data_IF_139657559616
#
_entry.id   IF_139657559616
#
_cell.length_a   1.000
_cell.length_b   1.000
_cell.length_c   1.000
_cell.angle_alpha   90.00
_cell.angle_beta   90.00
_cell.angle_gamma   90.00
#
_symmetry.space_group_name_H-M   'P 1'
#
loop_
_entity.id
_entity.type
_entity.pdbx_description
1 polymer ?
#
# COMPACT_ATOMS: atom_id res chain seq x y z
N UNK A 1 -5.51 5.42 9.96
CA UNK A 1 -5.09 5.71 8.39
C UNK A 1 -3.21 5.61 8.09
N UNK A 2 -2.61 5.68 6.96
CA UNK A 2 -0.89 5.80 7.52
C UNK A 2 -0.52 7.13 6.21
N UNK A 3 -1.46 7.33 5.22
CA UNK A 3 -1.21 8.85 4.48
C UNK A 3 -2.49 9.47 4.59
N UNK A 4 -2.61 11.05 4.39
CA UNK A 4 -3.61 11.54 3.91
C UNK A 4 -3.41 12.35 2.56
N UNK A 5 -4.70 12.35 1.86
CA UNK A 5 -4.29 13.14 0.42
C UNK A 5 -5.37 14.01 0.79
N UNK A 6 -5.45 15.17 0.38
CA UNK A 6 -6.01 16.42 -0.04
C UNK A 6 -7.30 15.94 -1.09
N UNK A 7 -6.36 15.70 -2.63
CA UNK A 7 -7.36 14.66 -3.69
C UNK A 7 -7.69 13.71 -3.32
N UNK A 8 -7.18 12.53 -1.68
CA UNK A 8 -7.60 10.98 -2.31
C UNK A 8 -7.94 10.96 -0.77
N UNK A 9 -9.42 11.69 -0.54
CA UNK A 9 -10.14 12.04 0.77
C UNK A 9 -10.04 10.25 1.50
N UNK A 10 -10.26 10.55 2.82
CA UNK A 10 -10.23 9.01 3.13
C UNK A 10 -11.44 8.41 3.49
N UNK A 11 -12.26 7.33 4.29
CA UNK A 11 -13.22 6.81 4.52
C UNK A 11 -13.50 6.58 6.21
N UNK A 12 -14.52 6.80 6.29
CA UNK A 12 -14.81 6.59 7.53
C UNK A 12 -15.43 5.75 8.26
N UNK A 13 -15.47 4.64 8.75
CA UNK A 13 -16.33 3.23 9.22
C UNK A 13 -17.55 3.83 9.64
N UNK A 14 -17.97 3.04 8.84
CA UNK A 14 -19.74 2.47 9.19
C UNK A 14 -19.97 1.19 9.69
N UNK A 15 -19.08 0.60 10.56
CA UNK A 15 -19.45 -0.82 11.02
C UNK A 15 -18.12 -1.93 10.77
N UNK A 16 -18.15 -3.23 11.45
CA UNK A 16 -17.11 -4.43 11.55
C UNK A 16 -16.39 -4.63 10.16
N UNK A 17 -18.19 -4.96 9.16
CA UNK A 17 -17.57 -5.84 8.27
C UNK A 17 -16.30 -5.40 7.55
N UNK A 18 -15.04 -5.59 6.45
CA UNK A 18 -14.54 -5.08 6.08
C UNK A 18 -14.84 -3.99 4.71
N UNK A 19 -15.67 -4.07 4.60
CA UNK A 19 -16.41 -3.26 3.74
C UNK A 19 -16.91 -1.72 4.27
N UNK A 20 -17.33 -2.00 5.87
CA UNK A 20 -17.78 -1.12 6.24
C UNK A 20 -16.82 -0.23 7.12
N UNK A 21 -15.22 -1.10 7.43
CA UNK A 21 -14.26 -0.50 8.08
C UNK A 21 -13.50 0.23 7.03
N UNK A 22 -13.40 0.11 5.26
CA UNK A 22 -13.20 0.78 4.40
C UNK A 22 -11.78 1.26 4.71
N UNK A 23 -11.04 0.01 4.81
CA UNK A 23 -9.65 0.51 4.55
C UNK A 23 -8.72 0.65 3.80
N UNK A 24 -8.89 2.11 3.19
CA UNK A 24 -7.86 2.78 2.84
C UNK A 24 -6.97 3.09 3.62
N UNK A 25 -5.65 3.65 2.56
CA UNK A 25 -4.35 3.64 3.23
C UNK A 25 -4.42 3.02 4.67
N UNK A 26 -4.80 1.80 4.82
CA UNK A 26 -4.57 0.89 6.34
C UNK A 26 -4.53 -0.03 6.25
N UNK A 27 -3.47 -1.24 7.09
CA UNK A 27 -4.01 -2.62 7.02
C UNK A 27 -5.32 -3.18 7.49
N UNK A 28 -5.72 -3.93 7.52
CA UNK A 28 -6.78 -4.70 7.86
C UNK A 28 -6.14 -6.10 8.51
N UNK A 29 -6.46 -6.51 10.08
CA UNK A 29 -5.69 -8.20 9.81
C UNK A 29 -7.07 -8.52 10.36
N UNK A 30 -7.18 -10.07 10.31
CA UNK A 30 -8.04 -11.20 11.01
C UNK A 30 -7.28 -12.05 11.17
N UNK A 31 -7.89 -12.51 12.45
CA UNK A 31 -7.45 -14.11 13.28
C UNK A 31 -7.82 -14.96 13.41
N UNK A 32 -9.18 -14.73 13.12
CA UNK A 32 -10.41 -16.38 12.55
C UNK A 32 -11.07 -16.15 10.87
N UNK A 33 -10.37 -16.27 10.27
CA UNK A 33 -10.54 -16.41 9.19
C UNK A 33 -11.42 -15.79 8.21
N UNK A 34 -11.69 -13.99 8.87
CA UNK A 34 -12.03 -13.10 8.33
C UNK A 34 -13.26 -12.54 8.49
N UNK A 35 -13.60 -13.07 9.59
CA UNK A 35 -15.49 -12.87 10.33
C UNK A 35 -15.15 -11.68 10.90
N UNK A 36 -13.74 -11.55 11.90
CA UNK A 36 -13.86 -9.94 12.28
C UNK A 36 -12.28 -9.55 12.28
N UNK A 37 -12.46 -8.16 12.14
CA UNK A 37 -11.16 -7.56 11.54
C UNK A 37 -10.74 -6.06 12.48
N UNK A 38 -9.53 -6.11 12.28
CA UNK A 38 -8.72 -5.64 13.54
C UNK A 38 -8.14 -4.31 12.31
N UNK A 39 -7.94 -2.90 13.18
CA UNK A 39 -7.26 -1.95 12.24
C UNK A 39 -5.53 -1.48 12.94
N UNK A 40 -5.65 -0.34 13.13
CA UNK A 40 -4.30 0.25 13.81
C UNK A 40 -4.98 0.88 15.25
N UNK A 41 -4.79 0.10 16.16
CA UNK A 41 -5.40 0.47 17.98
C UNK A 41 -4.18 0.99 18.62
N UNK A 42 -3.73 0.16 19.57
CA UNK A 42 -3.21 0.53 20.09
C UNK A 42 -1.55 0.80 20.15
N UNK A 43 -0.67 2.07 19.40
CA UNK A 43 0.21 2.71 19.30
C UNK A 43 1.26 2.42 20.26
N UNK A 44 2.73 2.28 19.95
CA UNK A 44 3.84 2.71 20.69
C UNK A 44 4.15 4.17 20.02
N UNK A 45 5.36 4.85 20.52
CA UNK A 45 5.46 6.21 19.71
C UNK A 45 5.98 5.92 18.51
N UNK A 46 6.08 7.19 17.17
CA UNK A 46 6.59 7.06 16.24
C UNK A 46 8.18 7.07 16.10
N UNK A 47 8.84 6.49 16.09
CA UNK A 47 10.44 6.70 15.59
C UNK A 47 10.78 7.21 14.01
N UNK A 48 11.53 7.98 13.78
CA UNK A 48 12.30 8.50 12.82
C UNK A 48 13.47 8.06 11.97
N UNK A 49 13.65 7.71 11.39
CA UNK A 49 14.37 7.29 10.68
C UNK A 49 15.09 7.93 8.91
N UNK A 50 15.74 6.93 8.00
CA UNK A 50 15.77 7.50 6.67
C UNK A 50 15.85 6.15 5.85
N UNK A 51 15.33 6.00 4.82
CA UNK A 51 15.69 5.44 3.97
C UNK A 51 16.53 5.98 2.73
N UNK A 52 17.46 5.02 1.99
CA UNK A 52 18.16 5.24 1.27
C UNK A 52 17.89 5.13 -0.37
N UNK A 53 17.77 6.24 -1.60
CA UNK A 53 17.55 5.93 -2.84
C UNK A 53 18.64 5.41 -3.05
N UNK A 54 19.48 4.46 -3.71
CA UNK A 54 20.29 4.11 -4.45
C UNK A 54 20.12 4.00 -5.47
N UNK A 55 20.77 4.55 -6.61
CA UNK A 55 20.65 4.17 -8.39
C UNK A 55 21.68 3.24 -8.71
N UNK A 56 21.71 2.58 -10.01
CA UNK A 56 22.22 1.64 -10.69
C UNK A 56 23.60 2.48 -10.95
N UNK A 57 23.29 3.49 -11.81
CA UNK A 57 23.96 4.70 -12.51
C UNK A 57 25.30 5.14 -11.66
N UNK A 58 25.08 5.32 -10.14
CA UNK A 58 26.12 5.99 -9.28
C UNK A 58 26.70 5.04 -8.23
N UNK A 59 25.94 3.63 -8.24
CA UNK A 59 26.57 2.45 -7.30
C UNK A 59 26.60 3.21 -5.96
N UNK A 60 25.68 3.98 -5.63
CA UNK A 60 25.86 5.16 -4.10
C UNK A 60 24.75 5.49 -3.91
N UNK A 61 24.15 6.13 -2.98
CA UNK A 61 23.14 6.84 -2.14
C UNK A 61 23.22 8.28 -2.79
N UNK A 62 21.83 8.64 -3.79
CA UNK A 62 21.66 9.70 -4.19
C UNK A 62 20.51 10.61 -3.82
N UNK A 63 19.70 10.01 -3.06
CA UNK A 63 18.42 10.93 -2.27
C UNK A 63 18.87 9.92 -0.57
N UNK A 64 18.57 10.98 0.62
CA UNK A 64 17.99 10.10 1.19
C UNK A 64 16.83 10.39 2.02
N UNK A 65 15.59 9.98 2.38
CA UNK A 65 14.27 10.91 2.44
C UNK A 65 13.81 9.94 4.24
N UNK A 66 13.14 10.83 4.84
CA UNK A 66 12.80 10.57 6.23
C UNK A 66 11.74 9.73 5.80
N UNK A 67 11.55 8.76 7.00
CA UNK A 67 10.59 7.57 7.24
C UNK A 67 10.50 7.18 8.57
N UNK A 68 9.11 7.18 8.62
CA UNK A 68 8.14 7.22 9.79
C UNK A 68 8.04 5.71 10.24
N UNK A 69 8.51 4.95 11.16
CA UNK A 69 7.84 3.53 11.93
C UNK A 69 7.19 3.55 13.30
N UNK A 70 6.36 2.89 13.32
CA UNK A 70 5.63 2.70 14.76
C UNK A 70 5.15 1.16 14.69
N UNK A 71 5.03 0.58 15.52
CA UNK A 71 4.68 -0.39 16.25
C UNK A 71 2.90 -0.40 17.15
N UNK A 72 2.49 -1.37 16.59
CA UNK A 72 1.18 -1.10 17.39
C UNK A 72 0.21 -2.70 17.48
N UNK A 73 -0.69 -2.40 17.81
CA UNK A 73 -1.58 -3.99 18.35
C UNK A 73 -2.89 -3.79 17.85
N UNK A 74 -2.85 -4.96 16.57
CA UNK A 74 -4.27 -4.55 16.20
C UNK A 74 -5.73 -5.01 17.73
N UNK A 75 -5.04 -5.67 18.19
CA UNK A 75 -5.74 -6.65 19.32
C UNK A 75 -5.25 -6.42 20.91
N UNK A 76 -6.63 -6.19 21.82
CA UNK A 76 -6.71 -5.64 23.07
C UNK A 76 -5.25 -7.02 23.93
N UNK A 77 -5.50 -7.74 22.93
CA UNK A 77 -4.35 -9.02 24.21
C UNK A 77 -3.15 -9.10 23.46
N UNK A 78 -2.52 -8.17 22.66
CA UNK A 78 -1.26 -8.48 21.96
C UNK A 78 -0.82 -9.05 21.57
N UNK A 79 -2.03 -10.13 21.41
CA UNK A 79 -1.41 -11.57 20.71
C UNK A 79 -0.42 -11.14 19.69
N UNK A 80 -0.15 -10.39 18.65
CA UNK A 80 0.42 -9.50 17.25
C UNK A 80 0.68 -8.58 17.73
N UNK A 81 2.01 -8.06 17.11
CA UNK A 81 2.29 -6.94 16.66
C UNK A 81 2.61 -6.77 15.58
N UNK A 82 2.71 -5.37 15.02
CA UNK A 82 2.73 -4.70 13.76
C UNK A 82 3.68 -3.56 13.76
N UNK A 83 4.92 -3.76 13.23
CA UNK A 83 5.83 -2.60 13.10
C UNK A 83 4.84 -2.41 11.25
N UNK A 84 4.79 -1.30 11.44
CA UNK A 84 4.58 -0.40 10.24
C UNK A 84 5.50 1.04 10.23
N UNK A 85 6.65 0.34 8.32
CA UNK A 85 7.06 1.84 8.17
C UNK A 85 6.67 2.35 6.81
N UNK A 86 6.70 3.32 7.03
CA UNK A 86 6.14 4.54 5.86
C UNK A 86 7.28 5.43 5.05
N UNK A 87 7.33 4.98 3.91
CA UNK A 87 8.25 5.56 3.17
C UNK A 87 7.57 6.34 2.16
N UNK A 88 8.26 7.76 2.14
CA UNK A 88 7.56 8.88 1.54
C UNK A 88 7.92 8.42 0.01
N UNK A 89 7.39 9.11 -1.31
CA UNK A 89 7.69 9.38 -2.45
C UNK A 89 8.69 9.88 -2.75
N UNK A 90 10.06 9.98 -2.82
CA UNK A 90 11.74 9.83 -3.89
C UNK A 90 11.25 10.84 -4.93
N UNK A 91 12.25 11.40 -5.26
CA UNK A 91 12.51 11.79 -6.61
C UNK A 91 12.81 10.75 -7.68
N UNK A 92 12.72 9.87 -7.91
CA UNK A 92 12.87 8.71 -8.47
C UNK A 92 11.76 7.94 -8.61
N UNK A 93 10.38 8.14 -7.56
CA UNK A 93 9.38 7.51 -7.96
C UNK A 93 8.51 8.63 -6.94
N UNK A 94 8.28 9.58 -7.55
CA UNK A 94 7.26 10.79 -7.20
C UNK A 94 5.77 10.41 -6.56
N UNK A 95 5.63 9.16 -7.46
CA UNK A 95 3.69 9.08 -7.62
C UNK A 95 3.83 7.72 -6.63
N UNK A 96 4.63 7.11 -6.27
CA UNK A 96 4.69 5.83 -4.83
C UNK A 96 5.15 6.16 -3.53
N UNK A 97 4.48 6.19 -2.64
CA UNK A 97 4.96 6.03 -1.41
C UNK A 97 5.00 4.40 -1.15
N UNK A 98 5.78 3.74 0.02
CA UNK A 98 5.88 2.35 0.17
C UNK A 98 5.68 1.94 1.55
N UNK A 99 4.90 0.66 2.10
CA UNK A 99 4.50 1.07 3.48
C UNK A 99 5.30 -0.68 3.50
N UNK A 100 6.15 -0.66 4.40
CA UNK A 100 6.55 -2.28 4.57
C UNK A 100 5.97 -2.57 6.40
N UNK A 101 4.90 -4.16 6.65
CA UNK A 101 4.84 -4.25 7.69
C UNK A 101 5.64 -5.66 8.26
N UNK A 102 6.18 -5.17 9.10
CA UNK A 102 6.46 -6.71 10.30
C UNK A 102 5.66 -7.11 11.34
N UNK A 103 5.17 -8.06 11.18
CA UNK A 103 4.65 -8.71 11.46
C UNK A 103 4.90 -10.20 12.24
N UNK A 104 4.50 -9.59 13.78
CA UNK A 104 5.11 -10.89 15.14
C UNK A 104 3.93 -11.03 15.65
N UNK A 105 4.00 -12.45 15.71
CA UNK A 105 2.70 -12.78 16.65
C UNK A 105 3.88 -13.00 18.09
N UNK A 106 3.02 -12.78 18.81
CA UNK A 106 3.36 -13.03 20.48
C UNK A 106 3.20 -14.58 20.98
N UNK A 107 2.51 -14.91 20.33
CA UNK A 107 1.16 -16.27 20.95
C UNK A 107 1.00 -16.51 19.09
N UNK A 108 0.77 -18.39 19.28
CA UNK A 108 0.21 -18.83 17.78
C UNK A 108 -0.87 -17.97 17.31
N UNK A 109 -0.64 -17.95 16.18
CA UNK A 109 -2.19 -17.67 15.16
C UNK A 109 -2.51 -18.64 14.51
N UNK A 110 -3.92 -18.92 14.92
CA UNK A 110 -4.44 -20.32 13.82
C UNK A 110 -4.24 -19.54 12.21
N UNK A 111 -5.37 -18.45 12.06
CA UNK A 111 -5.44 -18.15 10.70
C UNK A 111 -4.69 -16.50 10.92
N UNK A 112 -4.46 -16.03 9.85
CA UNK A 112 -4.03 -15.20 9.50
C UNK A 112 -4.30 -14.28 8.23
N UNK A 113 -5.37 -12.91 7.92
CA UNK A 113 -5.62 -12.91 6.78
C UNK A 113 -5.45 -10.93 7.16
N UNK A 114 -5.20 -10.73 5.89
CA UNK A 114 -4.27 -9.04 5.50
C UNK A 114 -5.44 -8.57 4.60
N UNK A 115 -5.39 -7.59 4.76
CA UNK A 115 -5.91 -6.50 3.53
C UNK A 115 -5.19 -5.04 3.73
N UNK A 116 -4.49 -4.38 2.97
CA UNK A 116 -3.76 -3.67 2.67
C UNK A 116 -4.50 -2.59 1.65
N UNK A 117 -4.84 -1.43 1.75
CA UNK A 117 -5.39 -0.64 1.08
C UNK A 117 -5.09 0.26 0.75
N UNK A 118 -5.04 0.86 -0.75
CA UNK A 118 -4.55 2.26 -1.44
C UNK A 118 -5.21 3.18 -0.65
N UNK A 119 -5.13 4.00 -1.86
CA UNK A 119 -6.23 5.40 -1.68
C UNK A 119 -7.66 5.39 -2.11
N UNK A 120 -8.59 5.65 -1.82
CA UNK A 120 -9.86 5.35 -2.04
C UNK A 120 -9.95 6.59 -3.27
N UNK A 121 -10.51 5.95 -4.45
CA UNK A 121 -10.73 6.51 -5.43
C UNK A 121 -12.53 6.93 -5.88
N UNK A 122 -12.88 7.82 -6.54
CA UNK A 122 -13.95 7.71 -7.60
C UNK A 122 -14.42 6.43 -8.24
N UNK A 123 -15.12 5.53 -7.87
CA UNK A 123 -15.43 4.88 -8.33
C UNK A 123 -16.36 4.46 -9.20
N UNK A 124 -16.72 5.82 -10.65
CA UNK A 124 -17.85 5.63 -11.09
C UNK A 124 -17.49 6.50 -12.64
N UNK A 125 -17.81 6.48 -13.72
CA UNK A 125 -17.48 7.12 -14.93
C UNK A 125 -18.31 8.31 -14.53
N UNK A 126 -17.35 9.22 -15.87
CA UNK A 126 -17.93 10.70 -15.97
C UNK A 126 -19.73 10.93 -15.40
N UNK A 127 -20.33 9.90 -16.58
CA UNK A 127 -21.65 9.73 -16.80
C UNK A 127 -22.12 8.49 -15.56
N UNK A 128 -21.78 8.78 -14.40
CA UNK A 128 -22.54 8.09 -13.03
C UNK A 128 -22.08 6.45 -13.78
N UNK A 129 -22.47 6.03 -14.23
CA UNK A 129 -22.07 4.13 -14.66
C UNK A 129 -20.54 3.83 -13.91
N UNK A 130 -21.08 2.57 -13.08
CA UNK A 130 -19.57 1.81 -12.80
C UNK A 130 -18.22 1.40 -13.69
N UNK A 131 -17.03 1.71 -13.16
CA UNK A 131 -15.91 2.01 -13.63
C UNK A 131 -16.08 -0.04 -14.22
N UNK A 132 -15.37 -0.07 -15.55
CA UNK A 132 -15.41 -1.65 -15.86
C UNK A 132 -13.65 -1.75 -15.70
N UNK A 133 -14.16 -3.65 -15.47
CA UNK A 133 -12.88 -4.34 -15.31
C UNK A 133 -12.13 -4.52 -16.32
N UNK A 134 -10.76 -4.44 -16.31
CA UNK A 134 -9.67 -4.72 -17.21
C UNK A 134 -8.49 -5.59 -16.92
N UNK A 135 -7.62 -6.58 -17.94
CA UNK A 135 -6.93 -7.58 -16.92
C UNK A 135 -5.10 -6.91 -16.90
N UNK A 136 -5.34 -6.08 -17.37
CA UNK A 136 -4.12 -5.49 -17.61
C UNK A 136 -3.64 -4.18 -17.85
N UNK A 137 -2.48 -3.06 -17.54
CA UNK A 137 -2.08 -2.51 -18.18
C UNK A 137 -1.00 -2.45 -19.28
N UNK A 138 -1.20 -3.02 -20.19
CA UNK A 138 -0.35 -3.68 -21.35
C UNK A 138 0.54 -2.77 -21.99
N UNK A 139 1.50 -2.87 -22.98
CA UNK A 139 2.27 -1.88 -23.72
C UNK A 139 1.06 -1.52 -25.24
N UNK A 140 0.17 -1.97 -25.64
CA UNK A 140 -0.85 -1.44 -26.39
C UNK A 140 -2.21 -1.05 -25.44
N UNK A 141 -2.15 -0.78 -24.16
CA UNK A 141 -3.39 0.42 -23.17
C UNK A 141 -2.51 1.48 -23.08
N UNK A 142 -3.43 2.00 -24.25
CA UNK A 142 -3.16 3.74 -23.44
C UNK A 142 -4.10 3.98 -22.67
N UNK A 143 -3.57 4.84 -21.43
CA UNK A 143 -4.08 5.31 -20.08
C UNK A 143 -3.52 6.36 -20.19
N UNK A 144 -4.66 7.26 -20.41
CA UNK A 144 -4.06 8.83 -20.00
C UNK A 144 -4.87 9.47 -18.96
N UNK A 145 -4.14 10.05 -17.92
CA UNK A 145 -4.34 10.54 -16.17
C UNK A 145 -5.91 11.21 -16.45
N UNK A 146 -7.00 11.10 -15.68
CA UNK A 146 -8.15 12.03 -16.22
C UNK A 146 -8.87 11.55 -17.32
N UNK A 147 -8.57 10.65 -18.23
CA UNK A 147 -9.32 10.65 -19.17
C UNK A 147 -9.82 9.21 -19.13
N UNK A 148 -9.15 8.27 -19.06
CA UNK A 148 -9.22 6.76 -18.92
C UNK A 148 -9.66 6.51 -17.37
N UNK A 149 -10.90 5.55 -17.48
CA UNK A 149 -11.77 5.26 -16.50
C UNK A 149 -11.54 3.63 -16.69
N UNK A 150 -11.45 3.14 -15.84
CA UNK A 150 -11.38 1.74 -15.23
C UNK A 150 -10.91 1.29 -14.11
N UNK A 151 -11.19 -0.30 -13.87
CA UNK A 151 -10.03 -1.40 -13.05
C UNK A 151 -9.40 -1.55 -13.52
N UNK A 152 -8.04 -1.70 -13.36
CA UNK A 152 -6.85 -3.06 -13.87
C UNK A 152 -6.58 -3.90 -12.78
N UNK A 153 -6.45 -5.17 -13.17
CA UNK A 153 -6.03 -6.02 -11.84
C UNK A 153 -5.83 -7.33 -12.56
N UNK A 154 -4.44 -7.17 -12.36
CA UNK A 154 -3.68 -8.72 -11.79
C UNK A 154 -3.62 -9.47 -10.92
N UNK A 155 -2.84 -11.09 -10.47
CA UNK A 155 -2.85 -11.23 -9.38
C UNK A 155 -2.03 -10.39 -8.53
N UNK A 156 -1.22 -9.78 -8.51
CA UNK A 156 -0.13 -8.75 -7.56
C UNK A 156 -0.45 -7.75 -7.40
N UNK A 157 -1.26 -6.92 -8.12
CA UNK A 157 -1.61 -5.57 -8.61
C UNK A 157 -2.94 -5.16 -8.68
N UNK A 158 -3.49 -3.83 -8.63
CA UNK A 158 -4.57 -3.34 -9.14
C UNK A 158 -4.50 -1.62 -8.86
N UNK A 159 -4.92 -1.12 -9.99
CA UNK A 159 -4.79 0.24 -10.43
C UNK A 159 -6.56 0.40 -11.03
N UNK A 160 -6.85 1.32 -9.93
CA UNK A 160 -8.58 2.46 -10.42
C UNK A 160 -7.95 3.95 -11.37
N UNK A 161 -8.64 4.38 -12.38
CA UNK A 161 -7.88 5.28 -12.92
C UNK A 161 -9.50 5.87 -13.52
N UNK A 162 -9.67 7.11 -12.82
CA UNK A 162 -10.82 7.91 -13.55
C UNK A 162 -10.73 9.33 -13.49
N UNK A 163 -11.84 10.03 -13.77
CA UNK A 163 -11.95 11.62 -13.62
C UNK A 163 -11.09 12.33 -12.71
N UNK A 164 -11.03 11.15 -11.70
CA UNK A 164 -9.90 11.95 -10.19
C UNK A 164 -8.33 11.70 -10.35
N UNK A 165 -8.09 10.77 -11.45
CA UNK A 165 -6.48 10.59 -11.57
C UNK A 165 -6.92 9.09 -11.08
N UNK A 166 -5.24 8.59 -10.54
CA UNK A 166 -5.38 7.03 -10.75
C UNK A 166 -4.56 7.08 -9.48
N UNK A 167 -5.76 5.78 -8.66
CA UNK A 167 -4.70 5.00 -7.33
C UNK A 167 -4.49 3.55 -7.48
N UNK A 168 -3.50 3.04 -6.54
CA UNK A 168 -3.05 1.82 -7.52
C UNK A 168 -2.40 1.39 -6.26
N UNK A 169 -2.07 -0.05 -6.21
CA UNK A 169 -1.30 -0.96 -4.89
C UNK A 169 -1.07 -2.34 -5.53
N UNK A 170 0.80 -2.24 -5.30
CA UNK A 170 1.28 -3.19 -5.48
C UNK A 170 1.69 -4.08 -4.67
N UNK A 171 1.30 -5.85 -4.66
CA UNK A 171 2.63 -6.60 -3.72
C UNK A 171 4.12 -6.87 -4.15
N UNK A 172 4.74 -5.87 -3.17
CA UNK A 172 6.08 -6.46 -3.12
C UNK A 172 6.43 -7.19 -2.45
N UNK A 173 7.79 -7.59 -2.04
CA UNK A 173 8.74 -8.54 -1.72
C UNK A 173 7.80 -9.30 -0.45
N UNK A 174 8.18 -10.58 0.24
CA UNK A 174 7.41 -10.79 1.32
C UNK A 174 8.91 -11.69 2.08
N UNK A 175 9.14 -11.85 2.97
CA UNK A 175 10.21 -12.53 3.62
C UNK A 175 9.49 -13.01 5.16
N UNK A 176 10.50 -14.07 5.21
CA UNK A 176 9.66 -15.37 6.19
C UNK A 176 9.08 -16.23 6.24
N UNK A 177 7.67 -16.19 6.11
CA UNK A 177 6.55 -16.53 5.76
C UNK A 177 5.84 -16.95 4.41
N UNK A 178 5.70 -17.99 3.38
CA UNK A 178 4.74 -18.06 2.42
C UNK A 178 3.48 -17.57 2.77
N UNK A 179 2.86 -17.03 2.07
CA UNK A 179 1.36 -16.52 2.01
C UNK A 179 0.66 -15.91 0.78
N UNK A 180 -0.14 -16.75 0.59
CA UNK A 180 -0.92 -16.46 -0.78
C UNK A 180 -1.47 -15.08 -0.92
N UNK A 181 -1.69 -14.06 -1.68
CA UNK A 181 -1.63 -12.64 -1.90
C UNK A 181 -2.73 -13.04 -3.16
N UNK A 182 -3.60 -12.06 -3.41
CA UNK A 182 -4.21 -11.21 -4.73
C UNK A 182 -4.32 -9.64 -4.59
N UNK A 183 -4.31 -9.26 -6.13
CA UNK A 183 -4.96 -7.99 -6.27
C UNK A 183 -6.37 -7.84 -5.98
N UNK A 184 -6.70 -6.75 -6.27
CA UNK A 184 -8.18 -6.72 -5.74
C UNK A 184 -8.91 -5.54 -5.73
N UNK A 185 -10.06 -5.01 -5.73
CA UNK A 185 -10.66 -4.07 -5.61
C UNK A 185 -12.02 -3.94 -4.66
N UNK A 186 -11.61 -3.20 -3.33
CA UNK A 186 -12.62 -3.14 -2.17
C UNK A 186 -13.95 -2.31 -2.77
N UNK A 187 -15.29 -2.46 -2.67
CA UNK A 187 -16.35 -1.25 -3.16
C UNK A 187 -16.75 -0.73 -1.09
N UNK A 188 -16.04 -0.15 -0.67
CA UNK A 188 -16.88 -0.01 0.78
C UNK A 188 -18.35 0.64 0.46
N UNK A 189 -19.00 0.97 1.49
CA UNK A 189 -20.38 1.22 1.78
C UNK A 189 -20.63 3.00 1.02
N UNK A 190 -21.24 3.17 0.48
CA UNK A 190 -21.86 4.39 -0.32
C UNK A 190 -21.57 5.60 1.22
N UNK A 191 -20.82 6.69 0.25
CA UNK A 191 -20.69 7.72 1.58
C UNK A 191 -20.25 7.92 2.75
N UNK A 192 -19.05 6.86 2.84
CA UNK A 192 -18.15 6.65 4.05
C UNK A 192 -16.81 7.56 3.41
N UNK A 193 -16.70 7.85 2.26
CA UNK A 193 -15.40 8.49 2.35
C UNK A 193 -15.71 10.49 1.84
N UNK A 194 -14.70 11.41 2.44
CA UNK A 194 -15.54 12.60 2.55
C UNK A 194 -14.92 13.58 1.72
N UNK A 195 -14.63 12.49 0.38
CA UNK A 195 -14.64 13.66 -0.66
C UNK A 195 -15.18 13.59 -1.83
N UNK A 196 -15.77 11.87 -1.71
CA UNK A 196 -16.41 11.37 -3.12
C UNK A 196 -17.28 9.91 -2.78
N UNK A 197 -18.73 10.67 -3.47
CA UNK A 197 -19.56 9.02 -3.16
C UNK A 197 -18.97 7.86 -4.13
N UNK A 198 -18.80 6.71 -3.58
CA UNK A 198 -19.18 5.30 -4.23
C UNK A 198 -17.59 5.48 -4.73
N UNK A 199 -16.54 5.35 -3.92
CA UNK A 199 -15.33 5.05 -4.33
C UNK A 199 -15.03 3.75 -4.32
N UNK A 200 -13.72 3.41 -4.82
CA UNK A 200 -12.97 1.92 -5.34
C UNK A 200 -11.74 2.45 -4.13
N UNK A 201 -11.48 1.38 -3.47
CA UNK A 201 -10.06 0.91 -2.65
C UNK A 201 -9.25 -0.12 -3.52
N UNK A 202 -8.05 0.64 -4.32
CA UNK A 202 -7.40 -0.58 -4.30
C UNK A 202 -6.78 -1.81 -3.49
N UNK A 203 -6.97 -2.92 -3.51
CA UNK A 203 -6.57 -3.70 -2.05
C UNK A 203 -5.60 -4.79 -3.02
N UNK A 204 -4.77 -5.31 -1.69
CA UNK A 204 -4.10 -6.40 -1.58
C UNK A 204 -4.41 -7.25 -0.65
N UNK A 205 -5.01 -8.22 -0.77
CA UNK A 205 -5.45 -9.57 0.10
C UNK A 205 -4.35 -10.53 0.39
N UNK A 206 -3.78 -10.31 1.54
CA UNK A 206 -3.39 -12.29 2.12
C UNK A 206 -3.69 -13.14 2.83
N UNK A 207 -3.58 -14.46 2.29
CA UNK A 207 -4.23 -15.62 3.52
C UNK A 207 -3.07 -16.36 3.88
N UNK A 208 -3.11 -16.79 5.03
CA UNK A 208 -2.68 -17.54 5.83
C UNK A 208 -3.78 -18.80 6.45
N UNK A 209 -4.20 -19.91 5.81
CA UNK A 209 -5.03 -20.18 6.42
C UNK A 209 -4.30 -20.93 7.92
N UNK A 210 -3.39 -21.32 7.71
CA UNK A 210 -1.89 -22.31 8.82
C UNK A 210 -1.63 -21.43 10.07
N UNK A 211 -1.91 -19.95 9.29
CA UNK A 211 -1.42 -18.20 10.05
C UNK A 211 -0.17 -18.45 10.58
N UNK A 212 0.35 -18.08 11.88
CA UNK A 212 1.42 -17.73 12.07
C UNK A 212 2.46 -18.46 13.68
N UNK A 213 3.58 -18.95 13.69
CA UNK A 213 3.98 -20.05 14.79
C UNK A 213 4.03 -18.82 15.48
N UNK A 214 4.16 -18.93 17.22
CA UNK A 214 4.40 -18.23 17.91
C UNK A 214 6.15 -17.47 17.90
N UNK A 215 6.40 -16.10 18.03
CA UNK A 215 7.65 -15.68 18.31
C UNK A 215 8.60 -15.89 16.33
N UNK A 216 7.19 -15.98 15.44
CA UNK A 216 8.17 -15.77 14.26
C UNK A 216 7.83 -14.38 13.14
N UNK A 217 8.52 -13.75 12.55
CA UNK A 217 8.30 -13.18 11.81
C UNK A 217 7.84 -12.90 10.31
N UNK A 218 6.88 -12.19 9.95
CA UNK A 218 6.29 -12.45 8.28
C UNK A 218 6.89 -10.32 7.91
N UNK A 219 7.69 -10.33 7.11
CA UNK A 219 7.74 -8.80 6.70
C UNK A 219 6.82 -8.95 5.56
N UNK A 220 5.95 -7.82 4.94
CA UNK A 220 5.56 -8.02 3.51
C UNK A 220 5.99 -5.97 3.32
N UNK A 221 5.75 -5.98 2.03
CA UNK A 221 6.19 -4.80 1.12
C UNK A 221 5.12 -3.93 0.07
N UNK A 222 4.22 -3.35 0.26
CA UNK A 222 3.59 -2.65 -0.74
C UNK A 222 3.83 -1.31 -1.13
N UNK A 223 4.05 -0.90 -2.25
CA UNK A 223 4.15 0.20 -3.08
C UNK A 223 2.54 0.88 -3.20
N UNK A 224 2.62 1.57 -3.31
CA UNK A 224 1.11 2.65 -3.06
C UNK A 224 1.30 3.85 -3.94
N UNK A 225 0.78 3.51 -4.97
CA UNK A 225 0.64 4.59 -6.43
C UNK A 225 -0.44 5.25 -6.23
N UNK A 226 -0.33 6.70 -6.27
CA UNK A 226 -1.61 7.68 -6.43
C UNK A 226 -0.70 9.06 -7.48
N UNK A 227 -1.72 9.27 -8.19
CA UNK A 227 -1.93 10.45 -8.90
C UNK A 227 -3.04 10.80 -9.09
N UNK A 228 -2.91 12.40 -8.54
CA UNK A 228 -4.48 13.31 -9.27
C UNK A 228 -4.47 14.05 -10.03
N UNK A 229 -5.47 14.54 -10.75
CA UNK A 229 -5.55 15.31 -11.85
C UNK A 229 -5.69 16.53 -11.23
N UNK A 230 -5.81 17.03 -10.39
CA UNK A 230 -5.56 18.64 -9.96
C UNK A 230 -4.33 18.52 -8.78
N UNK A 231 -3.97 17.92 -7.93
CA UNK A 231 -2.60 17.96 -7.74
C UNK A 231 -1.60 17.57 -8.42
N UNK A 232 -0.86 18.59 -8.85
CA UNK A 232 -0.16 18.69 -8.99
C UNK A 232 0.97 19.32 -7.96
N UNK A 233 1.40 18.33 -7.14
CA UNK A 233 2.56 18.51 -6.09
C UNK A 233 3.74 18.88 -6.92
N UNK A 234 3.89 20.81 -6.36
CA UNK A 234 4.76 21.00 -6.81
C UNK A 234 6.43 20.92 -7.24
N UNK A 235 6.69 19.99 -7.77
CA UNK A 235 7.73 19.00 -8.30
C UNK A 235 7.76 18.85 -9.76
N UNK A 236 8.10 19.33 -10.92
CA UNK A 236 8.52 19.33 -12.32
C UNK A 236 7.64 17.65 -12.68
N UNK A 237 6.42 18.16 -13.23
CA UNK A 237 5.73 16.76 -13.79
C UNK A 237 6.90 15.68 -14.60
N UNK A 238 7.26 14.94 -14.22
CA UNK A 238 7.45 14.26 -15.09
C UNK A 238 7.46 13.84 -16.38
N UNK A 239 7.90 14.20 -17.41
CA UNK A 239 7.53 13.58 -18.56
C UNK A 239 6.66 12.51 -18.83
N UNK A 240 6.82 11.37 -18.26
CA UNK A 240 6.61 9.82 -18.29
C UNK A 240 5.30 10.26 -17.93
N UNK A 241 4.31 9.49 -19.09
CA UNK A 241 2.95 9.25 -18.46
C UNK A 241 2.65 8.58 -17.43
N UNK A 242 1.27 8.39 -17.64
CA UNK A 242 0.54 7.32 -15.92
C UNK A 242 1.14 5.96 -16.16
N UNK A 243 0.92 5.15 -17.77
CA UNK A 243 1.19 4.10 -17.83
C UNK A 243 2.79 3.80 -17.02
N UNK A 244 3.65 4.64 -18.07
CA UNK A 244 5.27 4.52 -17.52
C UNK A 244 5.50 4.75 -16.13
N UNK A 245 5.01 5.50 -15.41
CA UNK A 245 5.16 5.09 -14.45
C UNK A 245 4.53 4.65 -13.13
N UNK A 246 3.06 3.88 -13.51
CA UNK A 246 2.70 2.72 -13.01
C UNK A 246 3.28 1.31 -13.06
N UNK A 247 4.27 1.37 -14.20
CA UNK A 247 4.99 0.43 -14.95
C UNK A 247 6.28 0.23 -13.96
N UNK A 248 6.56 1.40 -13.22
CA UNK A 248 8.08 1.92 -12.82
C UNK A 248 8.20 1.90 -11.36
N UNK A 249 7.60 0.43 -10.77
CA UNK A 249 7.31 0.27 -9.60
C UNK A 249 8.37 0.00 -8.55
N UNK A 250 8.67 0.75 -7.45
CA UNK A 250 9.71 1.14 -6.64
C UNK A 250 10.54 -1.06 -6.04
N UNK A 251 11.73 -0.88 -6.42
CA UNK A 251 12.22 -1.94 -5.82
C UNK A 251 12.93 -1.44 -4.53
N UNK A 252 12.59 -2.44 -2.98
CA UNK A 252 12.97 -2.20 -1.79
C UNK A 252 13.40 -3.13 -1.30
N UNK A 253 14.57 -2.89 -0.65
CA UNK A 253 15.78 -3.79 -0.02
C UNK A 253 15.28 -3.26 1.27
N UNK A 254 15.02 -4.26 1.74
CA UNK A 254 15.36 -4.03 3.59
C UNK A 254 16.67 -4.95 4.00
N UNK A 255 17.21 -4.14 4.90
CA UNK A 255 18.63 -5.24 5.33
C UNK A 255 19.92 -4.65 4.94
N UNK A 256 20.05 -5.79 4.15
CA UNK A 256 21.63 -5.87 3.53
C UNK A 256 21.87 -5.41 2.09
N UNK A 257 21.61 -4.29 1.49
CA UNK A 257 21.52 -3.20 0.52
C UNK A 257 22.79 -3.23 -0.44
N UNK A 258 23.99 -3.58 0.14
CA UNK A 258 25.66 -2.88 -0.19
C UNK A 258 26.04 -3.55 -1.54
N UNK A 259 25.32 -4.86 -1.38
CA UNK A 259 25.62 -5.90 -2.94
C UNK A 259 25.21 -5.34 -4.13
N UNK A 260 25.59 -5.70 -4.81
CA UNK A 260 25.65 -5.57 -6.34
C UNK A 260 24.05 -4.79 -7.04
N UNK A 261 24.19 -3.49 -6.52
CA UNK A 261 22.58 -2.34 -7.42
C UNK A 261 23.04 -2.74 -8.56
N UNK A 262 22.28 -3.40 -8.84
CA UNK A 262 22.09 -3.60 -10.94
C UNK A 262 20.95 -2.89 -11.15
N UNK A 263 20.43 -2.29 -10.51
CA UNK A 263 18.65 -1.05 -10.63
C UNK A 263 18.48 -0.22 -9.38
N UNK A 264 17.73 0.49 -9.33
CA UNK A 264 17.18 1.66 -8.84
C UNK A 264 16.61 1.30 -7.82
N UNK A 265 17.29 1.38 -6.41
CA UNK A 265 16.38 0.83 -4.77
C UNK A 265 16.03 1.96 -4.01
N UNK A 266 15.21 1.34 -3.33
CA UNK A 266 15.06 1.86 -1.98
C UNK A 266 15.37 1.31 -0.79
N UNK A 267 16.38 1.41 -0.30
CA UNK A 267 17.20 0.86 0.94
C UNK A 267 16.74 1.07 2.53
N UNK A 268 16.21 0.28 2.72
CA UNK A 268 15.31 0.72 4.22
C UNK A 268 16.18 -0.29 5.43
N UNK A 269 16.77 0.37 6.39
CA UNK A 269 17.43 -0.53 7.31
C UNK A 269 16.46 -1.33 7.96
N UNK A 270 16.73 -2.30 8.37
CA UNK A 270 16.44 -3.19 8.92
C UNK A 270 16.07 -2.65 10.53
N UNK A 271 15.30 -2.06 10.83
CA UNK A 271 14.65 -1.46 12.26
C UNK A 271 15.47 -2.30 13.39
N UNK A 272 15.99 -1.10 14.37
CA UNK A 272 16.54 -1.71 15.03
C UNK A 272 15.81 -1.87 16.21
N UNK A 273 15.85 -3.00 16.89
CA UNK A 273 15.02 -2.91 18.10
C UNK A 273 16.15 -2.69 19.17
N UNK A 274 16.21 -0.82 19.34
CA UNK A 274 16.75 -0.62 20.45
C UNK A 274 16.27 -1.13 22.11
N UNK A 275 17.49 -1.67 22.48
CA UNK A 275 16.77 -2.51 23.53
C UNK A 275 15.94 -1.57 24.67
#
# INVERSE_FOLDING_TARGET
KFAYSSAFGFSVPTGPLIQQLAPDSTLALSRDGGETWALRWKSEEVRFSKARLVTAASGGVVEEVPVATAKWYPWGDQSVSVETTVVPPTNRWPDWHVRIHRIKPRVRVETLRMVEGGFAILGRKRDGAPLLEFKNVNEETEVVLGETEGVFRIMMSSLVCSSAGASGIVAGSTIGWPCAQRGGVLKPDANTNLACQRTLIPIITRNMPSGLPENSELVVVYPIFAMSTTANGGRAVPLRGLKERWLDVPNVRIGNWNSGVSEDIIAVDPGYEVY
#
